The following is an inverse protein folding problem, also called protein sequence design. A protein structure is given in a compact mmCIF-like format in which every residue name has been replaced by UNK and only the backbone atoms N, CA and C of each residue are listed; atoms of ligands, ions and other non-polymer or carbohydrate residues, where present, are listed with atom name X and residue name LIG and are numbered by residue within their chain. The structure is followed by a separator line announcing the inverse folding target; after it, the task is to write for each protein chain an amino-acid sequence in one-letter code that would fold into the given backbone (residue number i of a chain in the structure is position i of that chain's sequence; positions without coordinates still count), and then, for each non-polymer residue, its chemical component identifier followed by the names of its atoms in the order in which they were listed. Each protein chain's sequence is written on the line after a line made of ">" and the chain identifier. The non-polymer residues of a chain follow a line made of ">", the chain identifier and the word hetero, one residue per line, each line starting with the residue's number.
data_IF_326967262469
#
_entry.id   IF_326967262469
#
_cell.length_a   1.000
_cell.length_b   1.000
_cell.length_c   1.000
_cell.angle_alpha   90.00
_cell.angle_beta   90.00
_cell.angle_gamma   90.00
#
_symmetry.space_group_name_H-M   'P 1'
#
loop_
_entity.id
_entity.type
_entity.pdbx_description
1 polymer ?
#
# COMPACT_ATOMS: atom_id res chain seq x y z
N UNK A 1 8.09 -6.85 20.60
CA UNK A 1 9.25 -5.97 21.24
C UNK A 1 10.23 -6.46 22.43
N UNK A 2 9.42 -7.64 22.84
CA UNK A 2 10.68 -8.52 24.03
C UNK A 2 11.71 -8.99 23.34
N UNK A 3 11.39 -9.56 22.06
CA UNK A 3 12.37 -9.98 20.95
C UNK A 3 13.64 -9.22 21.08
N UNK A 4 12.99 -7.90 20.50
CA UNK A 4 14.23 -7.05 20.05
C UNK A 4 14.73 -6.29 21.60
N UNK A 5 14.12 -6.30 22.45
CA UNK A 5 14.99 -5.70 23.22
C UNK A 5 15.72 -6.81 23.80
N UNK A 6 15.49 -7.83 23.59
CA UNK A 6 16.63 -8.74 24.31
C UNK A 6 17.71 -9.13 23.29
N UNK A 7 17.11 -8.67 21.92
CA UNK A 7 18.64 -8.67 21.33
C UNK A 7 19.46 -7.27 21.31
N UNK A 8 18.29 -5.91 21.40
CA UNK A 8 19.53 -5.39 22.16
C UNK A 8 20.65 -4.95 23.03
N UNK A 9 20.16 -6.01 23.87
CA UNK A 9 20.85 -6.07 25.20
C UNK A 9 22.35 -6.97 24.79
N UNK A 10 21.79 -8.19 24.03
CA UNK A 10 22.55 -8.90 23.65
C UNK A 10 24.03 -8.52 22.37
N UNK A 11 23.64 -7.69 21.46
CA UNK A 11 23.95 -6.91 20.74
C UNK A 11 24.94 -5.99 21.11
N UNK A 12 24.47 -5.22 21.99
CA UNK A 12 24.91 -3.70 22.38
C UNK A 12 26.08 -4.05 23.98
N UNK A 13 25.68 -4.91 24.36
CA UNK A 13 26.48 -5.35 25.59
C UNK A 13 26.78 -3.97 26.65
N UNK A 14 25.16 -2.94 26.86
CA UNK A 14 25.23 -2.23 27.61
C UNK A 14 25.08 -2.22 29.23
N UNK A 15 24.70 -3.84 29.59
CA UNK A 15 24.60 -4.31 30.60
C UNK A 15 25.29 -5.52 30.26
N UNK A 16 25.47 -6.48 31.91
CA UNK A 16 25.80 -7.46 31.51
C UNK A 16 24.27 -8.72 30.94
N UNK A 17 24.45 -9.26 29.85
CA UNK A 17 23.82 -10.05 29.22
C UNK A 17 22.55 -11.00 30.03
N UNK A 18 23.01 -11.53 31.11
CA UNK A 18 22.23 -12.46 32.08
C UNK A 18 21.98 -11.52 33.15
N UNK A 19 22.20 -10.29 33.50
CA UNK A 19 21.66 -9.51 34.17
C UNK A 19 20.04 -8.59 33.42
N UNK A 20 20.61 -8.87 32.23
CA UNK A 20 19.42 -8.05 31.52
C UNK A 20 18.32 -8.86 31.47
N UNK A 21 18.83 -10.14 30.89
CA UNK A 21 17.48 -11.51 31.01
C UNK A 21 17.04 -11.72 32.21
N UNK A 22 17.91 -11.67 33.38
CA UNK A 22 17.07 -12.31 34.46
C UNK A 22 15.74 -10.54 34.82
N UNK A 23 16.28 -9.84 34.39
CA UNK A 23 15.61 -8.38 34.81
C UNK A 23 14.09 -8.37 34.12
N UNK A 24 14.47 -8.78 32.66
CA UNK A 24 13.31 -8.78 31.48
C UNK A 24 12.31 -9.83 31.95
N UNK A 25 12.65 -11.26 32.42
CA UNK A 25 12.01 -12.58 32.72
C UNK A 25 11.36 -11.77 34.22
N UNK A 26 12.05 -10.94 35.15
CA UNK A 26 11.60 -10.90 36.36
C UNK A 26 10.34 -9.48 36.06
N UNK A 27 10.58 -8.74 35.22
CA UNK A 27 9.57 -7.39 34.65
C UNK A 27 8.23 -8.43 33.95
N UNK A 28 8.84 -9.42 33.19
CA UNK A 28 7.71 -10.15 32.68
C UNK A 28 6.05 -10.77 33.44
N UNK A 29 6.97 -11.27 34.97
CA UNK A 29 6.44 -11.88 35.32
C UNK A 29 5.26 -10.57 36.06
N UNK A 30 5.99 -9.57 36.72
CA UNK A 30 5.22 -8.25 37.30
C UNK A 30 3.97 -7.80 36.53
N UNK A 31 4.48 -7.78 35.35
CA UNK A 31 3.34 -6.81 34.35
C UNK A 31 2.24 -7.72 33.52
N UNK A 32 2.86 -9.30 33.69
CA UNK A 32 1.61 -10.50 33.02
C UNK A 32 1.30 -11.86 34.16
N UNK A 33 1.89 -11.50 35.18
CA UNK A 33 1.57 -13.03 36.25
C UNK A 33 0.03 -13.29 36.04
N UNK A 34 -0.74 -12.15 36.12
CA UNK A 34 -2.10 -12.31 36.64
C UNK A 34 -2.59 -12.78 35.51
N UNK A 35 -2.03 -12.72 34.38
CA UNK A 35 -2.45 -13.33 33.06
C UNK A 35 -2.90 -14.81 33.30
N UNK A 36 -1.63 -15.44 33.91
CA UNK A 36 -1.51 -16.79 33.81
C UNK A 36 0.11 -17.36 33.45
N UNK A 37 -0.02 -18.13 33.45
CA UNK A 37 1.72 -18.89 33.01
C UNK A 37 2.32 -19.01 31.44
N UNK A 38 1.34 -19.29 30.93
CA UNK A 38 0.67 -19.44 29.23
C UNK A 38 1.69 -18.57 29.24
N UNK A 39 0.91 -16.90 29.30
CA UNK A 39 1.45 -15.57 29.23
C UNK A 39 2.48 -15.69 29.62
N UNK A 40 2.85 -15.60 30.50
CA UNK A 40 5.09 -15.97 31.03
C UNK A 40 5.76 -16.22 29.94
N UNK A 41 4.86 -17.29 30.09
CA UNK A 41 6.40 -18.93 29.44
C UNK A 41 6.46 -18.07 27.92
N UNK A 42 5.48 -17.78 27.05
CA UNK A 42 5.68 -17.25 26.10
C UNK A 42 6.36 -15.91 25.77
N UNK A 43 6.54 -15.32 26.61
CA UNK A 43 7.04 -13.75 27.12
C UNK A 43 8.80 -14.36 27.55
N UNK A 44 8.86 -15.47 28.21
CA UNK A 44 9.92 -16.07 28.57
C UNK A 44 10.86 -16.51 27.19
N UNK A 45 10.31 -17.26 26.56
CA UNK A 45 10.45 -17.49 25.02
C UNK A 45 10.86 -16.92 23.85
N UNK A 46 10.30 -15.58 24.15
CA UNK A 46 10.30 -14.54 23.72
C UNK A 46 11.65 -13.70 23.72
N UNK A 47 11.79 -13.36 25.38
CA UNK A 47 13.36 -13.41 25.73
C UNK A 47 14.65 -14.01 24.97
N UNK A 48 14.48 -15.14 25.16
CA UNK A 48 15.23 -16.50 24.82
C UNK A 48 15.32 -15.98 22.95
N UNK A 49 14.51 -16.01 22.46
CA UNK A 49 14.93 -15.72 21.18
C UNK A 49 15.25 -14.46 20.70
N UNK A 50 15.73 -13.77 21.48
CA UNK A 50 16.39 -12.32 21.26
C UNK A 50 17.87 -12.31 20.77
N UNK A 51 18.22 -13.75 21.30
CA UNK A 51 19.40 -14.87 21.23
C UNK A 51 20.14 -15.36 19.74
N UNK A 52 18.89 -15.61 18.84
CA UNK A 52 18.75 -15.73 17.66
C UNK A 52 18.86 -14.99 16.54
N UNK A 53 20.12 -13.98 16.64
CA UNK A 53 19.78 -12.85 15.82
C UNK A 53 20.67 -13.11 14.85
N UNK A 54 20.68 -12.71 13.60
CA UNK A 54 21.68 -13.12 12.05
C UNK A 54 22.44 -11.82 11.78
N UNK A 55 23.95 -11.90 11.79
CA UNK A 55 24.96 -10.87 11.47
C UNK A 55 24.97 -11.20 9.93
N UNK A 56 24.63 -9.97 9.35
CA UNK A 56 25.01 -9.92 7.82
C UNK A 56 25.90 -9.22 7.58
N UNK A 57 27.29 -9.22 6.88
CA UNK A 57 28.62 -8.42 6.50
C UNK A 57 27.64 -8.05 5.04
N UNK A 58 27.80 -6.25 5.28
CA UNK A 58 27.58 -5.10 4.38
C UNK A 58 28.77 -5.01 3.82
N UNK A 59 28.51 -5.68 1.82
CA UNK A 59 29.80 -4.96 1.18
C UNK A 59 30.42 -3.60 1.23
N UNK A 60 31.66 -3.26 2.06
CA UNK A 60 31.70 -2.06 1.94
C UNK A 60 31.85 -1.40 0.55
N UNK A 61 31.70 -1.92 -0.62
CA UNK A 61 31.82 -1.28 -2.05
C UNK A 61 30.09 -0.24 -1.88
N UNK A 62 28.85 -0.60 -1.07
CA UNK A 62 27.89 -0.12 -0.86
C UNK A 62 27.64 1.40 -0.30
N UNK A 63 29.35 1.54 0.63
CA UNK A 63 29.31 3.08 1.17
C UNK A 63 29.78 4.09 -0.21
N UNK A 64 30.12 3.53 -1.11
CA UNK A 64 30.11 4.28 -2.49
C UNK A 64 29.36 4.39 -3.40
N UNK A 65 28.46 3.82 -3.58
CA UNK A 65 27.45 3.57 -4.37
C UNK A 65 26.81 4.93 -4.15
N UNK A 66 27.33 5.31 -6.04
CA UNK A 66 26.31 6.79 -6.26
C UNK A 66 24.86 6.96 -6.26
N UNK A 67 24.13 7.73 -5.32
CA UNK A 67 23.08 7.63 -5.26
C UNK A 67 22.80 8.76 -6.44
N UNK A 68 21.46 7.91 -7.89
CA UNK A 68 21.21 8.85 -8.43
C UNK A 68 20.04 9.86 -8.11
N UNK A 69 20.61 11.03 -8.43
CA UNK A 69 19.66 12.27 -8.22
C UNK A 69 18.10 11.65 -8.48
N UNK A 70 17.13 12.34 -8.07
CA UNK A 70 15.66 12.28 -8.02
C UNK A 70 15.17 12.60 -9.56
N UNK A 71 14.79 12.28 -10.33
CA UNK A 71 14.69 12.87 -11.78
C UNK A 71 14.14 14.11 -11.65
N UNK A 72 14.31 14.90 -12.33
CA UNK A 72 13.62 16.02 -12.38
C UNK A 72 12.12 16.18 -12.45
N UNK A 73 10.76 16.72 -11.97
CA UNK A 73 9.77 16.72 -11.81
C UNK A 73 9.22 17.81 -12.21
N UNK A 74 8.13 17.63 -13.09
CA UNK A 74 7.49 19.07 -13.35
C UNK A 74 5.89 18.71 -12.43
N UNK A 75 5.95 18.34 -11.16
CA UNK A 75 4.68 18.47 -10.60
C UNK A 75 4.48 19.94 -9.69
N UNK A 76 3.34 20.64 -9.60
CA UNK A 76 3.57 21.45 -8.56
C UNK A 76 4.16 22.70 -7.94
N UNK A 77 4.53 23.45 -7.62
CA UNK A 77 5.91 24.07 -6.35
C UNK A 77 5.17 23.43 -4.92
N UNK A 78 3.53 23.40 -4.78
CA UNK A 78 2.87 23.70 -3.77
C UNK A 78 3.48 21.79 -3.65
N UNK A 79 3.78 20.75 -3.94
CA UNK A 79 4.11 19.29 -4.33
C UNK A 79 5.37 19.76 -3.90
N UNK A 80 6.22 20.04 -4.45
CA UNK A 80 7.45 19.56 -4.48
C UNK A 80 7.74 20.17 -2.73
N UNK A 81 7.38 22.02 -2.76
CA UNK A 81 8.35 22.65 -1.58
C UNK A 81 7.65 22.35 -0.12
N UNK A 82 6.23 21.73 -0.64
CA UNK A 82 5.44 21.32 1.26
C UNK A 82 5.23 19.81 0.92
N UNK A 83 4.31 19.46 -0.01
CA UNK A 83 4.10 18.18 0.22
C UNK A 83 5.33 16.82 0.28
N UNK A 84 5.88 17.17 -0.10
CA UNK A 84 7.60 16.09 -0.33
C UNK A 84 8.23 16.89 1.09
N UNK A 85 8.44 17.28 1.19
CA UNK A 85 9.64 17.73 2.84
C UNK A 85 8.76 16.85 3.80
N UNK A 86 7.62 17.54 3.66
CA UNK A 86 7.14 16.82 4.82
C UNK A 86 6.70 15.54 4.74
N UNK A 87 6.50 14.77 4.04
CA UNK A 87 6.54 13.25 3.55
C UNK A 87 8.22 12.52 4.19
N UNK A 88 8.70 13.24 3.63
CA UNK A 88 10.11 13.09 3.43
C UNK A 88 10.93 13.25 5.21
N UNK A 89 9.89 13.77 6.08
CA UNK A 89 9.74 13.99 7.55
C UNK A 89 10.54 15.45 7.76
N UNK A 90 11.34 15.74 6.84
CA UNK A 90 12.00 17.13 6.78
C UNK A 90 10.88 18.84 7.19
N UNK A 91 9.68 18.05 7.45
CA UNK A 91 8.60 19.15 7.29
C UNK A 91 9.22 20.12 8.85
N UNK A 92 9.67 20.13 9.51
CA UNK A 92 10.35 20.99 10.58
C UNK A 92 11.80 21.96 9.95
N UNK A 93 11.91 21.72 8.99
CA UNK A 93 12.48 22.74 8.07
C UNK A 93 12.16 23.38 7.30
N UNK A 94 10.69 23.38 6.95
CA UNK A 94 10.03 24.55 6.53
C UNK A 94 9.54 25.77 7.22
N UNK A 95 9.66 27.09 6.34
CA UNK A 95 9.58 28.26 7.53
C UNK A 95 8.07 28.39 7.41
N UNK A 96 7.29 28.83 8.39
CA UNK A 96 6.27 28.96 8.68
C UNK A 96 5.14 29.85 7.52
N UNK A 97 5.87 30.49 6.51
CA UNK A 97 5.11 31.09 5.51
C UNK A 97 5.36 30.54 4.14
N UNK A 98 5.49 28.84 4.37
CA UNK A 98 5.38 27.71 3.44
C UNK A 98 3.93 27.36 3.49
N UNK A 99 2.79 27.62 4.85
CA UNK A 99 1.58 27.23 4.81
C UNK A 99 0.65 28.80 4.69
N UNK A 100 1.63 29.69 4.06
CA UNK A 100 0.21 30.72 3.62
C UNK A 100 -0.75 30.17 2.37
N UNK A 101 -1.55 30.44 2.96
CA UNK A 101 -3.47 30.65 2.19
C UNK A 101 -3.97 29.25 2.46
N UNK A 102 -2.86 28.17 3.30
CA UNK A 102 -3.56 26.87 4.06
C UNK A 102 -3.58 26.31 5.50
N UNK A 103 -3.71 27.93 6.30
CA UNK A 103 -3.34 28.17 7.32
C UNK A 103 -4.59 27.37 8.05
N UNK A 104 -5.94 27.70 7.49
CA UNK A 104 -7.29 26.63 7.61
C UNK A 104 -7.44 25.24 7.35
N UNK A 105 -6.21 24.73 6.97
CA UNK A 105 -5.93 23.13 7.00
C UNK A 105 -6.58 23.13 5.89
N UNK A 106 -6.93 23.88 4.75
CA UNK A 106 -7.67 23.84 3.14
C UNK A 106 -6.23 23.21 2.57
N UNK A 107 -6.70 22.11 1.69
CA UNK A 107 -5.66 21.64 0.82
C UNK A 107 -6.18 21.13 -0.60
N UNK A 108 -5.73 21.57 -1.67
CA UNK A 108 -5.81 20.62 -2.61
C UNK A 108 -6.48 20.04 -3.14
N UNK A 109 -7.08 19.46 -3.96
CA UNK A 109 -7.81 17.66 -4.03
C UNK A 109 -6.63 17.53 -5.22
N UNK A 110 -6.69 15.96 -4.99
CA UNK A 110 -6.14 15.36 -6.30
C UNK A 110 -4.82 15.08 -5.64
N UNK A 111 -4.23 15.85 -4.65
CA UNK A 111 -2.38 15.50 -4.40
C UNK A 111 -2.27 14.16 -4.14
N UNK A 112 -2.96 13.28 -3.92
CA UNK A 112 -2.70 11.90 -3.73
C UNK A 112 -1.80 10.99 -5.23
N UNK A 113 -2.51 11.47 -6.32
CA UNK A 113 -1.61 11.43 -7.53
C UNK A 113 -0.14 11.55 -7.71
N UNK A 114 0.20 12.53 -6.96
CA UNK A 114 1.96 12.52 -6.79
C UNK A 114 2.90 11.99 -6.01
N UNK A 115 1.92 11.07 -4.88
CA UNK A 115 2.62 10.04 -3.96
C UNK A 115 1.59 9.27 -4.04
N UNK A 116 2.32 7.95 -4.61
CA UNK A 116 2.23 6.65 -5.18
C UNK A 116 2.94 5.58 -4.14
N UNK A 117 2.14 5.34 -3.04
CA UNK A 117 2.69 4.01 -1.96
C UNK A 117 3.24 2.80 -2.33
N UNK A 118 2.00 2.23 -2.95
CA UNK A 118 1.84 0.68 -3.48
C UNK A 118 2.20 0.28 -2.09
N UNK A 119 1.13 -0.07 -0.79
CA UNK A 119 1.70 -0.30 0.54
C UNK A 119 1.33 -1.93 0.53
N UNK A 120 0.22 -2.16 -0.25
CA UNK A 120 -0.53 -3.48 -0.47
C UNK A 120 0.61 -4.85 -0.97
N UNK A 121 0.45 -5.43 -0.14
CA UNK A 121 1.00 -6.68 -0.18
C UNK A 121 0.17 -7.18 -1.58
N UNK A 122 -0.76 -7.85 -1.82
CA UNK A 122 -2.07 -8.13 -2.51
C UNK A 122 -2.74 -7.00 -3.46
N UNK A 123 -2.68 -7.26 -4.43
CA UNK A 123 -4.11 -6.08 -5.31
C UNK A 123 -5.46 -7.18 -5.75
N UNK A 124 -6.23 -6.76 -5.79
CA UNK A 124 -7.16 -7.68 -7.21
C UNK A 124 -6.69 -7.64 -8.36
N UNK A 125 -6.53 -8.20 -9.19
CA UNK A 125 -6.64 -8.89 -10.29
C UNK A 125 -7.96 -9.21 -10.95
N UNK A 126 -8.22 -8.30 -11.88
CA UNK A 126 -9.62 -8.20 -12.81
C UNK A 126 -9.42 -9.49 -13.86
N UNK A 127 -10.47 -10.48 -14.29
CA UNK A 127 -10.79 -10.96 -14.68
C UNK A 127 -12.31 -10.84 -15.44
N UNK A 128 -11.98 -10.68 -16.69
CA UNK A 128 -13.12 -9.54 -17.69
C UNK A 128 -14.31 -11.13 -17.64
N UNK A 129 -13.88 -12.19 -18.09
CA UNK A 129 -14.75 -12.81 -17.84
C UNK A 129 -16.19 -13.69 -17.51
N UNK A 130 -15.28 -13.32 -16.02
CA UNK A 130 -16.09 -13.39 -15.26
C UNK A 130 -16.93 -12.53 -14.70
N UNK A 131 -16.81 -11.34 -14.70
CA UNK A 131 -17.34 -9.76 -14.38
C UNK A 131 -18.81 -9.85 -14.99
N UNK A 132 -19.96 -9.71 -14.23
CA UNK A 132 -21.10 -9.02 -14.74
C UNK A 132 -21.30 -7.75 -14.45
N UNK A 133 -20.27 -6.74 -14.11
CA UNK A 133 -20.33 -5.18 -14.26
C UNK A 133 -21.67 -4.74 -13.26
N UNK A 134 -21.54 -5.45 -12.31
CA UNK A 134 -22.53 -5.23 -10.73
C UNK A 134 -21.57 -4.01 -10.19
N UNK A 135 -20.53 -3.32 -10.23
CA UNK A 135 -20.22 -2.41 -9.60
C UNK A 135 -19.84 -2.87 -8.30
N UNK A 136 -20.33 -3.53 -7.41
CA UNK A 136 -20.17 -3.82 -6.07
C UNK A 136 -18.71 -3.78 -5.30
N UNK A 137 -17.84 -3.85 -6.65
CA UNK A 137 -16.30 -4.06 -5.90
C UNK A 137 -15.63 -2.58 -5.76
N UNK A 138 -16.42 -1.49 -6.92
CA UNK A 138 -16.12 -0.35 -6.43
C UNK A 138 -16.92 0.32 -5.52
N UNK A 139 -18.02 -0.08 -5.24
CA UNK A 139 -19.28 0.61 -4.00
C UNK A 139 -18.21 0.41 -2.87
N UNK A 140 -17.49 -0.92 -2.51
CA UNK A 140 -17.04 -0.73 -1.79
C UNK A 140 -16.00 -0.31 -1.20
N UNK A 141 -15.00 -0.14 -1.76
CA UNK A 141 -14.17 0.04 -1.87
C UNK A 141 -13.49 1.51 -1.02
N UNK A 142 -12.86 1.49 0.28
CA UNK A 142 -12.85 2.43 1.16
C UNK A 142 -11.80 3.52 0.72
N UNK A 143 -11.05 3.23 -0.47
CA UNK A 143 -10.17 3.94 -1.27
C UNK A 143 -10.20 4.91 -2.63
N UNK A 144 -12.11 3.82 -2.93
CA UNK A 144 -12.26 4.57 -4.33
C UNK A 144 -10.85 4.16 -5.32
N UNK A 145 -9.62 3.21 -4.84
CA UNK A 145 -8.86 2.84 -5.84
C UNK A 145 -9.39 1.16 -6.86
N UNK A 146 -10.67 1.01 -7.00
CA UNK A 146 -10.83 0.36 -7.73
C UNK A 146 -12.64 0.80 -8.67
N UNK A 147 -12.44 1.06 -9.99
CA UNK A 147 -13.61 2.08 -10.57
C UNK A 147 -13.85 1.33 -11.60
N UNK A 148 -15.31 1.48 -12.09
CA UNK A 148 -15.35 1.11 -13.59
C UNK A 148 -15.66 1.87 -14.73
N UNK A 149 -15.02 1.80 -16.03
CA UNK A 149 -14.40 2.64 -17.00
C UNK A 149 -15.42 1.94 -18.23
N UNK A 150 -16.20 3.11 -18.99
CA UNK A 150 -17.16 2.39 -20.20
C UNK A 150 -15.85 3.64 -21.02
N UNK A 151 -15.92 2.79 -22.04
CA UNK A 151 -15.02 3.51 -23.36
C UNK A 151 -15.46 3.59 -24.59
N UNK A 152 -15.45 4.59 -24.61
CA UNK A 152 -16.31 4.83 -27.03
C UNK A 152 -14.67 4.19 -27.09
N UNK A 153 -15.32 4.59 -28.87
CA UNK A 153 -14.16 3.80 -29.74
C UNK A 153 -12.85 4.41 -30.11
N UNK A 154 -12.98 5.61 -29.35
CA UNK A 154 -11.95 6.45 -29.73
C UNK A 154 -10.76 6.26 -28.40
N UNK A 155 -11.61 5.87 -27.39
CA UNK A 155 -10.64 5.65 -26.07
C UNK A 155 -10.43 4.41 -26.12
N UNK A 156 -11.31 3.36 -26.58
CA UNK A 156 -10.51 2.01 -26.90
C UNK A 156 -9.25 1.64 -27.75
N UNK A 157 -8.96 2.84 -28.87
CA UNK A 157 -7.91 2.76 -29.48
C UNK A 157 -6.34 3.03 -28.97
N UNK A 158 -6.95 3.79 -28.16
CA UNK A 158 -5.23 3.68 -27.25
C UNK A 158 -5.20 2.86 -26.24
N UNK A 159 -6.24 2.02 -26.19
CA UNK A 159 -6.37 1.16 -24.21
C UNK A 159 -5.71 0.07 -24.72
N UNK A 160 -4.58 -0.17 -24.48
CA UNK A 160 -3.77 -1.67 -24.16
C UNK A 160 -4.02 -2.55 -23.34
N UNK A 161 -5.48 -2.95 -23.41
CA UNK A 161 -6.00 -3.85 -22.19
C UNK A 161 -7.08 -4.51 -22.27
N UNK A 162 -7.52 -5.53 -21.69
CA UNK A 162 -8.81 -6.16 -21.40
C UNK A 162 -9.87 -5.41 -21.04
N UNK A 163 -10.88 -5.27 -22.05
CA UNK A 163 -12.12 -4.86 -22.16
C UNK A 163 -13.28 -5.95 -22.56
N UNK A 164 -14.86 -5.44 -22.14
CA UNK A 164 -15.60 -6.46 -21.77
C UNK A 164 -16.75 -5.35 -23.09
N UNK A 165 -18.09 -6.32 -23.46
CA UNK A 165 -19.20 -4.99 -24.19
C UNK A 165 -19.56 -4.32 -22.80
N UNK A 166 -19.86 -3.15 -22.94
CA UNK A 166 -20.76 -2.68 -22.00
C UNK A 166 -22.34 -2.97 -21.59
N UNK A 167 -23.03 -3.14 -20.91
CA UNK A 167 -23.86 -3.21 -20.12
C UNK A 167 -24.74 -2.23 -20.29
N UNK A 168 -26.08 -2.39 -21.18
CA UNK A 168 -26.90 -0.73 -21.13
C UNK A 168 -26.95 -0.47 -22.31
N UNK A 169 -28.54 -0.26 -23.02
CA UNK A 169 -28.82 0.29 -23.58
C UNK A 169 -28.08 1.73 -23.84
N UNK A 170 -28.04 2.81 -23.19
CA UNK A 170 -26.84 3.89 -23.04
C UNK A 170 -25.26 3.83 -23.16
N UNK A 171 -25.43 2.57 -23.43
CA UNK A 171 -23.43 2.14 -23.73
C UNK A 171 -23.27 1.51 -24.94
N UNK A 172 -24.47 1.28 -25.54
CA UNK A 172 -24.12 0.12 -27.19
C UNK A 172 -23.01 1.22 -27.86
N UNK A 173 -22.59 -0.20 -28.45
CA UNK A 173 -21.14 0.13 -29.05
C UNK A 173 -19.76 0.48 -28.23
N UNK A 174 -20.10 0.43 -27.17
CA UNK A 174 -18.93 0.98 -25.66
C UNK A 174 -18.62 -0.36 -25.44
N UNK A 175 -17.46 -0.33 -24.97
CA UNK A 175 -16.57 -1.28 -24.00
C UNK A 175 -16.26 -1.26 -22.38
N UNK A 176 -16.60 -1.89 -21.57
CA UNK A 176 -16.49 -1.74 -19.98
C UNK A 176 -15.16 -2.15 -19.52
N UNK A 177 -14.72 -1.95 -18.18
CA UNK A 177 -13.18 -2.06 -17.74
C UNK A 177 -13.44 -2.04 -16.27
N UNK A 178 -13.33 -2.85 -15.48
CA UNK A 178 -13.23 -2.47 -13.99
C UNK A 178 -11.43 -2.64 -13.53
N UNK A 179 -11.21 -0.87 -14.00
CA UNK A 179 -9.78 -0.59 -13.31
C UNK A 179 -9.29 -0.75 -11.88
N UNK A 180 -7.74 -1.16 -11.72
CA UNK A 180 -7.75 -0.69 -9.95
C UNK A 180 -6.05 0.06 -10.11
N UNK A 181 -6.25 0.87 -9.29
CA UNK A 181 -4.80 1.76 -9.07
C UNK A 181 -4.51 0.45 -8.25
N UNK A 182 -3.61 0.21 -8.55
CA UNK A 182 -2.43 -0.92 -7.44
C UNK A 182 -1.44 0.02 -6.91
N UNK A 183 -1.16 1.53 -6.64
CA UNK A 183 -0.39 1.75 -6.04
C UNK A 183 -1.01 2.69 -4.86
N UNK A 184 -2.25 2.96 -5.44
CA UNK A 184 -3.06 3.41 -4.40
C UNK A 184 -4.40 2.21 -2.96
N UNK A 185 -4.00 0.97 -3.89
CA UNK A 185 -4.79 0.33 -3.30
C UNK A 185 -4.05 -0.40 -1.56
N UNK A 186 -4.86 -0.41 -0.85
CA UNK A 186 -4.54 -0.82 0.40
C UNK A 186 -4.42 -2.15 0.52
N UNK A 187 -4.85 -3.37 -0.27
CA UNK A 187 -5.12 -4.67 0.03
C UNK A 187 -6.12 -5.33 0.73
N UNK A 188 -6.76 -4.96 1.00
CA UNK A 188 -8.13 -4.99 2.13
C UNK A 188 -8.66 -6.43 1.66
N UNK A 189 -9.06 -6.33 0.64
CA UNK A 189 -9.83 -7.46 -0.34
C UNK A 189 -11.16 -7.32 -0.14
N UNK A 190 -11.77 -6.28 0.58
CA UNK A 190 -13.41 -6.41 0.57
C UNK A 190 -13.83 -6.37 -1.31
N UNK A 191 -13.22 -6.21 -2.09
CA UNK A 191 -14.09 -6.15 -3.32
C UNK A 191 -13.64 -7.46 -3.83
N UNK A 192 -13.06 -8.24 -3.76
CA UNK A 192 -12.83 -9.54 -4.43
C UNK A 192 -14.16 -10.54 -3.06
N UNK A 193 -14.32 -9.88 -1.72
CA UNK A 193 -15.05 -11.16 -0.74
C UNK A 193 -16.69 -10.35 -1.48
N UNK A 194 -16.66 -9.43 -1.68
CA UNK A 194 -18.23 -8.94 -2.31
C UNK A 194 -18.34 -10.32 -3.77
N UNK A 195 -17.49 -9.87 -4.32
CA UNK A 195 -17.78 -9.99 -5.83
C UNK A 195 -18.53 -11.36 -5.91
N UNK A 196 -19.58 -11.00 -6.65
CA UNK A 196 -20.53 -12.83 -6.56
C UNK A 196 -19.61 -12.87 -7.90
N UNK A 197 -18.93 -12.96 -8.68
CA UNK A 197 -18.41 -13.66 -10.13
C UNK A 197 -19.54 -13.83 -10.98
N UNK A 198 -18.88 -15.09 -11.81
CA UNK A 198 -20.00 -15.12 -13.13
C UNK A 198 -20.45 -16.50 -12.11
N UNK A 199 -21.83 -16.88 -12.11
CA UNK A 199 -22.42 -18.24 -11.71
C UNK A 199 -22.57 -19.02 -12.67
N UNK A 200 -22.62 -18.88 -13.83
CA UNK A 200 -22.56 -20.19 -14.87
C UNK A 200 -21.20 -20.22 -15.63
N UNK A 201 -20.19 -19.45 -15.28
CA UNK A 201 -18.68 -19.95 -15.20
C UNK A 201 -18.08 -20.32 -14.16
N UNK A 202 -18.76 -20.03 -12.65
CA UNK A 202 -17.41 -20.64 -11.69
C UNK A 202 -16.65 -19.87 -10.87
N UNK A 203 -16.69 -18.73 -11.10
CA UNK A 203 -15.65 -18.63 -10.46
C UNK A 203 -15.74 -16.82 -10.48
N UNK A 204 -14.97 -15.89 -9.44
CA UNK A 204 -15.02 -14.51 -9.05
C UNK A 204 -14.22 -13.70 -9.93
N UNK A 205 -14.70 -12.20 -10.27
CA UNK A 205 -14.24 -11.34 -11.22
C UNK A 205 -12.85 -11.16 -10.43
N UNK A 206 -12.41 -10.91 -9.63
CA UNK A 206 -11.48 -10.57 -8.73
C UNK A 206 -10.90 -11.47 -7.97
N UNK A 207 -9.98 -11.55 -8.41
CA UNK A 207 -8.73 -12.66 -7.20
C UNK A 207 -7.54 -11.78 -6.92
N UNK A 208 -7.41 -11.44 -5.53
CA UNK A 208 -6.05 -11.07 -4.79
C UNK A 208 -4.71 -11.66 -5.64
N UNK A 209 -3.96 -10.67 -6.07
CA UNK A 209 -2.67 -11.20 -6.55
C UNK A 209 -1.45 -10.45 -5.64
N UNK A 210 0.50 -10.66 -5.76
CA UNK A 210 0.75 -9.98 -5.34
C UNK A 210 1.15 -8.81 -6.07
N UNK A 211 1.19 -8.13 -5.51
CA UNK A 211 1.08 -6.17 -6.07
C UNK A 211 2.38 -6.41 -7.10
N UNK A 212 3.98 -7.01 -7.35
CA UNK A 212 5.12 -7.15 -8.09
C UNK A 212 4.11 -7.65 -9.60
N UNK A 213 3.63 -8.88 -9.23
CA UNK A 213 2.87 -9.44 -10.31
C UNK A 213 1.90 -8.12 -11.40
N UNK A 214 1.50 -7.73 -10.60
CA UNK A 214 0.47 -6.26 -11.35
C UNK A 214 0.36 -5.33 -11.38
N UNK A 215 2.10 -4.49 -11.25
CA UNK A 215 2.47 -3.34 -11.61
C UNK A 215 1.87 -3.23 -13.10
N UNK A 216 1.97 -3.37 -13.67
CA UNK A 216 1.53 -3.02 -15.60
C UNK A 216 0.33 -2.21 -14.97
N UNK A 217 -0.34 -2.64 -14.12
CA UNK A 217 -1.98 -2.20 -13.71
C UNK A 217 -1.90 -0.44 -13.07
N UNK A 218 -0.74 0.02 -13.01
CA UNK A 218 -0.51 1.07 -12.96
C UNK A 218 -0.48 2.18 -14.12
N UNK A 219 -0.23 1.77 -15.41
CA UNK A 219 -0.37 2.25 -16.72
C UNK A 219 -1.39 1.87 -16.81
N UNK A 220 -2.33 1.44 -17.02
CA UNK A 220 -3.39 1.15 -17.43
C UNK A 220 -4.81 1.76 -16.62
N UNK A 221 -4.23 1.99 -15.14
CA UNK A 221 -5.14 3.22 -14.35
C UNK A 221 -4.49 4.67 -14.96
N UNK A 222 -3.65 5.39 -14.84
CA UNK A 222 -3.26 6.56 -15.56
C UNK A 222 -4.12 6.86 -17.57
N UNK A 223 -3.91 5.65 -17.92
CA UNK A 223 -4.28 5.90 -19.05
C UNK A 223 -6.25 6.43 -18.83
N UNK A 224 -7.02 5.19 -18.10
CA UNK A 224 -8.06 5.41 -17.88
C UNK A 224 -8.53 6.53 -17.15
N UNK A 225 -7.48 7.30 -16.29
CA UNK A 225 -8.20 8.28 -15.75
C UNK A 225 -7.67 9.30 -16.19
N UNK A 226 -6.33 9.76 -16.84
CA UNK A 226 -6.76 11.08 -17.97
C UNK A 226 -7.63 10.90 -19.38
N UNK A 227 -7.95 9.93 -19.79
CA UNK A 227 -8.27 9.56 -21.45
C UNK A 227 -9.52 9.35 -21.19
N UNK A 228 -10.25 8.76 -20.47
CA UNK A 228 -11.32 8.20 -20.26
C UNK A 228 -12.32 9.43 -19.80
N UNK A 229 -13.21 9.39 -20.73
CA UNK A 229 -14.70 10.47 -20.12
C UNK A 229 -15.44 10.07 -19.09
N UNK A 230 -16.14 10.70 -18.26
CA UNK A 230 -16.95 10.40 -17.82
C UNK A 230 -18.76 10.39 -18.73
N UNK A 231 -19.17 9.27 -18.58
CA UNK A 231 -20.20 8.85 -19.46
C UNK A 231 -21.38 8.86 -18.74
#
# INVERSE_FOLDING_TARGET
>A
NTILQSAFFRITGVIPVDLAVEQMKKFIVKSYGKKGEDVVNKNYAAVDRGGEYKQLTVDPAWANLEVEAPAANNDPAFINEVVRPINAQDGDLLPVSAFKGIEDGTWEQGTAQYEKRGVAAFVPEWNAENCIQCNKCAYVCPHASIRPFVLDAEEQKGADFETLKAVGKQFDGMTFRIQVDVLDCLGCGNCADVCPGNPKKGGKALTMKHLESQLSQAANWEYCAKNVKSK
#
